data_IF_847309590580
#
_entry.id   IF_847309590580
#
_cell.length_a   1.000
_cell.length_b   1.000
_cell.length_c   1.000
_cell.angle_alpha   90.00
_cell.angle_beta   90.00
_cell.angle_gamma   90.00
#
_symmetry.space_group_name_H-M   'P 1'
#
loop_
_entity.id
_entity.type
_entity.pdbx_description
1 polymer ?
#
# COMPACT_ATOMS: atom_id res chain seq x y z
N UNK A 1 -31.71 11.15 9.92
CA UNK A 1 -31.03 12.06 8.46
C UNK A 1 -31.71 12.31 7.33
N UNK A 2 -32.19 12.77 6.87
CA UNK A 2 -32.57 13.25 4.87
C UNK A 2 -31.73 13.44 4.23
N UNK A 3 -31.20 12.67 3.43
CA UNK A 3 -30.43 12.27 1.76
C UNK A 3 -30.09 13.53 1.64
N UNK A 4 -28.91 14.15 0.92
CA UNK A 4 -28.79 15.58 0.37
C UNK A 4 -29.43 15.79 -0.82
N UNK A 5 -29.84 14.21 -1.41
CA UNK A 5 -30.62 14.28 -2.74
C UNK A 5 -31.94 14.91 -2.65
N UNK A 6 -32.54 14.25 -1.39
CA UNK A 6 -33.86 14.54 -0.87
C UNK A 6 -34.34 16.03 -0.41
N UNK A 7 -33.28 16.61 -0.15
CA UNK A 7 -33.52 17.92 0.33
C UNK A 7 -33.21 18.72 -1.10
N UNK A 8 -32.31 18.58 -1.98
CA UNK A 8 -32.35 19.13 -3.31
C UNK A 8 -33.66 19.14 -4.20
N UNK A 9 -34.04 17.97 -4.02
CA UNK A 9 -35.68 17.61 -4.79
C UNK A 9 -36.51 18.54 -4.04
N UNK A 10 -36.87 18.25 -3.04
CA UNK A 10 -37.70 19.63 -2.22
C UNK A 10 -37.42 20.86 -2.69
N UNK A 11 -36.35 21.63 -2.69
CA UNK A 11 -35.86 22.74 -2.82
C UNK A 11 -36.12 23.32 -4.05
N UNK A 12 -35.81 22.20 -4.95
CA UNK A 12 -36.03 22.75 -6.75
C UNK A 12 -37.63 22.20 -7.23
N UNK A 13 -38.17 21.76 -6.10
CA UNK A 13 -39.43 21.29 -6.54
C UNK A 13 -39.50 19.92 -8.18
N UNK A 14 -38.45 19.00 -8.17
CA UNK A 14 -38.53 18.17 -9.02
C UNK A 14 -39.02 16.72 -8.28
N UNK A 15 -39.06 15.91 -8.95
CA UNK A 15 -39.18 14.34 -8.10
C UNK A 15 -37.55 13.80 -7.84
N UNK A 16 -37.58 13.07 -6.95
CA UNK A 16 -36.28 12.31 -6.59
C UNK A 16 -35.48 11.66 -7.54
N UNK A 17 -36.92 11.25 -8.51
CA UNK A 17 -36.31 9.66 -9.41
C UNK A 17 -35.34 11.06 -10.61
N UNK A 18 -35.60 11.95 -10.77
CA UNK A 18 -35.07 12.83 -11.76
C UNK A 18 -33.61 13.39 -11.30
N UNK A 19 -33.93 13.56 -10.24
CA UNK A 19 -32.17 13.71 -10.07
C UNK A 19 -31.17 12.41 -9.84
N UNK A 20 -31.88 11.64 -9.30
CA UNK A 20 -31.11 10.50 -9.28
C UNK A 20 -31.34 10.15 -10.91
N UNK A 21 -31.97 10.06 -12.01
CA UNK A 21 -31.42 9.47 -13.50
C UNK A 21 -30.66 10.35 -13.51
N UNK A 22 -30.70 12.06 -13.36
CA UNK A 22 -29.84 12.59 -14.09
C UNK A 22 -28.15 12.65 -13.22
N UNK A 23 -27.81 12.20 -11.90
CA UNK A 23 -26.77 11.33 -11.51
C UNK A 23 -26.13 10.34 -11.92
N UNK A 24 -26.66 9.51 -12.15
CA UNK A 24 -26.93 8.11 -12.88
C UNK A 24 -26.49 8.38 -14.43
N UNK A 25 -27.18 8.88 -14.98
CA UNK A 25 -26.77 9.21 -16.37
C UNK A 25 -25.29 10.47 -16.80
N UNK A 26 -25.26 11.12 -15.45
CA UNK A 26 -23.70 12.00 -15.49
C UNK A 26 -22.85 11.49 -15.31
N UNK A 27 -22.83 9.96 -14.96
CA UNK A 27 -22.27 8.77 -14.00
C UNK A 27 -21.63 8.29 -15.38
N UNK A 28 -22.66 7.53 -15.91
CA UNK A 28 -22.81 6.73 -17.30
C UNK A 28 -21.98 7.57 -18.43
N UNK A 29 -22.41 8.77 -18.56
CA UNK A 29 -21.96 9.82 -19.61
C UNK A 29 -20.45 9.96 -19.12
N UNK A 30 -19.83 10.00 -17.99
CA UNK A 30 -18.22 10.21 -17.87
C UNK A 30 -17.42 8.88 -17.74
N UNK A 31 -18.74 7.76 -17.70
CA UNK A 31 -17.56 6.57 -17.90
C UNK A 31 -17.46 6.00 -19.44
N UNK A 32 -18.48 6.72 -20.27
CA UNK A 32 -18.38 6.48 -21.84
C UNK A 32 -17.33 7.30 -22.02
N UNK A 33 -17.28 8.47 -22.18
CA UNK A 33 -16.28 9.15 -22.51
C UNK A 33 -14.87 9.21 -21.91
N UNK A 34 -14.58 8.30 -21.04
CA UNK A 34 -13.46 7.62 -20.09
C UNK A 34 -12.79 6.91 -20.57
N UNK A 35 -14.24 5.55 -21.58
CA UNK A 35 -13.60 4.67 -22.14
C UNK A 35 -12.92 4.75 -23.72
N UNK A 36 -13.06 6.04 -24.04
CA UNK A 36 -12.69 6.11 -25.90
C UNK A 36 -11.50 7.05 -24.99
N UNK A 37 -11.38 7.32 -24.20
CA UNK A 37 -9.68 8.08 -23.91
C UNK A 37 -8.81 7.03 -23.52
N UNK A 38 -9.42 5.81 -22.44
CA UNK A 38 -8.47 4.46 -22.12
C UNK A 38 -7.46 4.68 -23.52
N UNK A 39 -6.03 4.37 -23.05
CA UNK A 39 -4.84 3.64 -24.00
C UNK A 39 -5.05 1.91 -24.46
N UNK A 40 -5.69 1.13 -23.58
CA UNK A 40 -5.79 0.30 -23.51
C UNK A 40 -7.43 -0.18 -24.43
N UNK A 41 -7.93 -0.34 -25.43
CA UNK A 41 -9.14 -1.20 -25.61
C UNK A 41 -9.21 -2.17 -24.75
N UNK A 42 -10.86 -1.68 -24.74
CA UNK A 42 -11.30 -3.01 -23.82
C UNK A 42 -11.30 -4.59 -23.57
N UNK A 43 -11.14 -4.59 -25.38
CA UNK A 43 -10.30 -6.20 -26.25
C UNK A 43 -9.18 -6.50 -25.22
N UNK A 44 -8.41 -5.26 -25.97
CA UNK A 44 -7.16 -5.37 -25.62
C UNK A 44 -7.08 -5.55 -23.32
N UNK A 45 -7.90 -4.75 -22.35
CA UNK A 45 -8.28 -5.45 -21.46
C UNK A 45 -8.33 -6.72 -21.08
N UNK A 46 -9.38 -7.58 -21.70
CA UNK A 46 -10.12 -8.47 -21.55
C UNK A 46 -9.08 -9.61 -22.07
N UNK A 47 -8.25 -9.50 -23.08
CA UNK A 47 -6.85 -10.26 -23.23
C UNK A 47 -6.12 -10.29 -21.56
N UNK A 48 -6.01 -9.16 -21.54
CA UNK A 48 -4.34 -8.76 -20.33
C UNK A 48 -5.24 -9.49 -18.80
N UNK A 49 -6.71 -9.44 -18.94
CA UNK A 49 -7.14 -10.51 -17.96
C UNK A 49 -6.54 -11.82 -17.73
N UNK A 50 -7.17 -12.26 -19.34
CA UNK A 50 -6.94 -13.47 -19.71
C UNK A 50 -5.82 -14.03 -19.06
N UNK A 51 -4.71 -13.34 -19.35
CA UNK A 51 -3.20 -13.52 -19.62
C UNK A 51 -2.72 -13.37 -17.97
N UNK A 52 -3.64 -12.64 -17.31
CA UNK A 52 -3.17 -12.48 -15.62
C UNK A 52 -4.28 -13.88 -15.39
N UNK A 53 -5.12 -14.25 -15.39
CA UNK A 53 -5.52 -15.74 -14.88
C UNK A 53 -4.75 -16.49 -15.00
N UNK A 54 -3.73 -16.97 -16.60
CA UNK A 54 -3.17 -17.82 -16.82
C UNK A 54 -1.95 -18.05 -16.29
N UNK A 55 -1.35 -16.55 -15.83
CA UNK A 55 -0.30 -16.16 -15.24
C UNK A 55 -0.13 -16.81 -13.60
N UNK A 56 -1.64 -16.79 -13.12
CA UNK A 56 -1.65 -17.36 -11.50
C UNK A 56 -1.57 -18.01 -11.26
N UNK A 57 -2.16 -19.50 -12.50
CA UNK A 57 -1.93 -21.07 -12.67
C UNK A 57 -0.30 -21.31 -11.95
N UNK A 58 0.27 -20.57 -12.66
CA UNK A 58 1.87 -20.63 -12.62
C UNK A 58 2.82 -20.19 -11.62
N UNK A 59 1.93 -19.99 -10.37
CA UNK A 59 2.37 -20.12 -9.35
C UNK A 59 3.13 -18.74 -9.11
N UNK A 60 2.91 -17.43 -10.04
CA UNK A 60 3.71 -16.35 -10.04
C UNK A 60 1.88 -15.21 -9.26
N UNK A 61 1.77 -14.54 -8.15
CA UNK A 61 1.11 -13.66 -7.80
C UNK A 61 1.25 -12.72 -8.82
N UNK A 62 -0.22 -12.60 -9.20
CA UNK A 62 0.36 -11.32 -10.03
C UNK A 62 -0.01 -9.80 -8.86
N UNK A 63 1.20 -9.21 -9.03
CA UNK A 63 1.34 -7.64 -8.30
C UNK A 63 0.96 -6.80 -9.30
N UNK A 64 0.45 -5.53 -8.34
CA UNK A 64 0.23 -4.48 -9.68
C UNK A 64 1.29 -3.67 -10.10
N UNK A 65 2.24 -3.84 -9.96
CA UNK A 65 3.79 -3.45 -10.73
C UNK A 65 4.32 -4.50 -11.93
N UNK A 66 3.52 -6.07 -11.69
CA UNK A 66 3.52 -7.14 -12.75
C UNK A 66 1.96 -6.44 -13.65
N UNK A 67 1.52 -6.58 -13.50
CA UNK A 67 0.12 -5.82 -13.95
C UNK A 67 0.52 -4.58 -15.36
N UNK A 68 1.12 -3.54 -14.57
CA UNK A 68 1.55 -2.68 -15.24
C UNK A 68 2.55 -3.35 -16.38
N UNK A 69 3.41 -3.89 -16.28
CA UNK A 69 4.54 -4.33 -17.03
C UNK A 69 4.09 -5.11 -18.09
N UNK A 70 2.93 -6.53 -17.70
CA UNK A 70 2.34 -6.42 -18.89
C UNK A 70 1.60 -5.75 -19.84
N UNK A 71 1.01 -5.11 -19.42
CA UNK A 71 0.24 -4.40 -20.21
C UNK A 71 0.99 -3.19 -21.00
N UNK A 72 2.09 -2.56 -20.12
CA UNK A 72 3.04 -1.72 -21.10
C UNK A 72 3.67 -3.16 -22.12
N UNK A 73 4.30 -4.05 -22.01
CA UNK A 73 4.35 -4.96 -22.91
C UNK A 73 3.48 -5.15 -24.02
N UNK A 74 2.32 -5.28 -23.62
CA UNK A 74 1.22 -5.03 -24.62
C UNK A 74 0.97 -3.66 -25.48
N UNK A 75 0.89 -2.73 -24.94
CA UNK A 75 1.09 -1.52 -25.57
C UNK A 75 2.34 -1.51 -26.90
N UNK A 76 3.63 -1.97 -26.29
CA UNK A 76 4.44 -2.09 -27.28
C UNK A 76 4.59 -2.67 -28.68
N UNK A 77 4.09 -3.88 -28.17
CA UNK A 77 3.74 -4.81 -29.39
C UNK A 77 2.81 -4.07 -30.54
N UNK A 78 1.98 -3.24 -29.85
CA UNK A 78 1.24 -2.11 -30.48
C UNK A 78 1.69 -0.99 -31.12
N UNK A 79 3.08 -0.65 -30.99
CA UNK A 79 4.18 0.65 -31.66
C UNK A 79 4.01 1.53 -29.96
N UNK A 80 2.83 1.38 -29.26
CA UNK A 80 2.97 2.49 -28.39
C UNK A 80 3.67 2.64 -27.04
N UNK A 81 5.20 3.19 -27.32
CA UNK A 81 6.43 2.85 -26.02
C UNK A 81 5.93 3.67 -24.91
N UNK A 82 5.26 4.33 -24.59
CA UNK A 82 4.75 5.39 -23.17
C UNK A 82 4.80 4.89 -22.34
N UNK A 83 5.15 5.17 -20.93
CA UNK A 83 4.68 4.57 -19.80
C UNK A 83 3.52 4.47 -19.35
N UNK A 84 2.85 3.57 -18.60
CA UNK A 84 1.50 3.29 -18.35
C UNK A 84 1.80 4.20 -17.23
N UNK A 85 0.72 5.31 -16.78
CA UNK A 85 0.38 6.27 -15.83
C UNK A 85 0.63 5.54 -14.26
N UNK A 86 1.07 6.12 -12.95
CA UNK A 86 1.33 5.16 -11.57
C UNK A 86 -0.40 4.81 -11.30
N UNK A 87 -1.47 5.38 -11.89
CA UNK A 87 -2.75 5.30 -10.89
C UNK A 87 -3.36 4.13 -12.27
N UNK A 88 -3.10 3.85 -13.32
CA UNK A 88 -3.41 2.94 -14.55
C UNK A 88 -3.76 2.14 -13.86
N UNK A 89 -2.98 0.84 -13.09
CA UNK A 89 -2.92 -0.52 -12.77
C UNK A 89 -4.12 -0.37 -11.10
N UNK A 90 -4.29 0.87 -10.73
CA UNK A 90 -5.27 1.25 -9.79
C UNK A 90 -6.82 1.18 -10.11
N UNK A 91 -6.71 1.72 -11.52
CA UNK A 91 -8.17 2.01 -11.73
C UNK A 91 -8.43 0.82 -12.90
N UNK A 92 -7.15 0.16 -13.46
CA UNK A 92 -7.69 -1.06 -14.35
C UNK A 92 -8.27 -2.08 -13.56
N UNK A 93 -7.60 -2.64 -12.40
CA UNK A 93 -8.04 -3.00 -10.92
C UNK A 93 -9.44 -2.86 -10.24
N UNK A 94 -10.03 -1.73 -10.53
CA UNK A 94 -11.16 -1.22 -10.02
C UNK A 94 -12.29 -1.39 -11.24
N UNK A 95 -12.12 -1.76 -12.34
CA UNK A 95 -12.62 -1.78 -13.62
C UNK A 95 -12.95 -3.47 -13.33
N UNK A 96 -11.99 -4.27 -13.53
CA UNK A 96 -11.78 -5.50 -13.86
C UNK A 96 -11.64 -6.22 -11.85
N UNK A 97 -12.61 -6.06 -11.37
CA UNK A 97 -13.38 -6.33 -9.99
C UNK A 97 -12.32 -8.26 -9.61
N UNK A 98 -12.85 -9.19 -10.97
CA UNK A 98 -12.26 -10.38 -10.74
C UNK A 98 -10.78 -10.21 -10.61
N UNK A 99 -10.52 -9.50 -11.11
CA UNK A 99 -8.69 -9.87 -11.39
C UNK A 99 -8.08 -8.98 -9.86
N UNK A 100 -8.90 -8.14 -9.01
CA UNK A 100 -8.70 -7.20 -7.89
C UNK A 100 -8.77 -8.17 -6.90
N UNK A 101 -10.21 -9.27 -6.95
CA UNK A 101 -10.73 -9.94 -5.91
C UNK A 101 -9.90 -10.93 -5.91
N UNK A 102 -9.08 -11.93 -7.23
CA UNK A 102 -8.21 -12.78 -7.90
C UNK A 102 -6.68 -12.53 -6.95
N UNK A 103 -6.30 -11.30 -7.01
CA UNK A 103 -4.83 -10.68 -6.39
C UNK A 103 -5.55 -10.51 -5.10
N UNK A 104 -6.38 -10.28 -4.44
CA UNK A 104 -6.96 -10.26 -3.34
C UNK A 104 -7.01 -11.66 -2.35
N UNK A 105 -7.31 -12.12 -2.94
CA UNK A 105 -7.64 -13.45 -2.29
C UNK A 105 -6.20 -14.10 -2.37
N UNK A 106 -5.38 -14.32 -3.65
CA UNK A 106 -4.19 -15.16 -3.36
C UNK A 106 -3.37 -14.80 -2.52
N UNK A 107 -3.47 -13.31 -2.07
CA UNK A 107 -2.51 -13.33 -0.44
C UNK A 107 -3.26 -13.77 0.17
N UNK A 108 -4.38 -14.00 0.58
CA UNK A 108 -4.95 -15.08 1.88
C UNK A 108 -5.09 -16.69 1.78
N UNK A 109 -5.19 -16.58 0.24
CA UNK A 109 -4.95 -18.40 -0.10
C UNK A 109 -3.63 -18.82 -0.16
N UNK A 110 -2.34 -18.26 -0.26
CA UNK A 110 -1.19 -17.97 0.38
C UNK A 110 -0.50 -18.41 1.77
N UNK A 111 -1.71 -17.48 2.66
CA UNK A 111 -1.64 -17.53 4.00
C UNK A 111 -2.27 -18.76 4.25
N UNK A 112 -3.40 -19.73 3.77
CA UNK A 112 -4.01 -20.92 3.76
C UNK A 112 -3.52 -22.13 3.36
N UNK A 113 -2.38 -21.85 2.37
CA UNK A 113 -1.38 -23.22 1.70
C UNK A 113 -0.55 -23.68 2.38
N UNK A 114 -0.14 -22.71 3.48
CA UNK A 114 0.57 -23.19 4.75
C UNK A 114 -0.14 -24.67 5.21
N UNK A 115 0.12 -25.49 5.25
CA UNK A 115 -0.11 -26.79 5.44
C UNK A 115 -1.78 -26.76 6.61
N UNK A 116 -3.11 -26.85 5.95
CA UNK A 116 -4.07 -26.76 6.56
C UNK A 116 -4.02 -28.21 8.37
N UNK A 117 -2.77 -29.22 8.01
CA UNK A 117 -2.26 -29.71 9.07
C UNK A 117 -1.92 -28.65 10.52
N UNK A 118 -1.34 -27.79 10.18
CA UNK A 118 -0.89 -26.36 10.79
C UNK A 118 -1.46 -25.89 11.69
N UNK A 119 -2.58 -25.61 11.08
CA UNK A 119 -4.29 -24.65 11.66
C UNK A 119 -5.20 -25.86 12.52
N UNK A 120 -5.28 -26.83 12.00
CA UNK A 120 -6.57 -27.92 12.79
C UNK A 120 -5.58 -28.37 14.19
N UNK A 121 -4.75 -27.65 14.75
CA UNK A 121 -3.69 -28.38 15.80
C UNK A 121 -4.42 -27.36 16.68
N UNK A 122 -3.88 -26.32 16.88
CA UNK A 122 -4.12 -25.23 17.79
C UNK A 122 -5.14 -23.91 17.60
N UNK A 123 -6.15 -23.66 18.22
CA UNK A 123 -6.71 -22.10 18.13
C UNK A 123 -6.47 -21.46 18.56
N UNK A 124 -5.13 -20.70 19.76
CA UNK A 124 -4.87 -19.80 20.36
C UNK A 124 -4.33 -19.09 19.28
N UNK A 125 -4.59 -17.84 20.00
CA UNK A 125 -4.29 -16.62 19.25
C UNK A 125 -2.43 -16.18 19.15
N UNK A 126 -1.95 -16.62 19.93
CA UNK A 126 -0.81 -16.65 20.28
C UNK A 126 0.47 -17.72 19.68
N UNK A 127 -0.15 -18.63 19.12
CA UNK A 127 0.84 -19.44 17.94
C UNK A 127 0.49 -19.15 17.02
N UNK A 128 -0.81 -18.52 16.76
CA UNK A 128 -0.97 -17.99 15.47
C UNK A 128 -0.64 -17.03 15.26
N UNK A 129 0.16 -16.08 16.01
CA UNK A 129 1.05 -15.06 15.50
C UNK A 129 2.55 -15.25 15.43
N UNK A 130 3.18 -16.44 16.60
CA UNK A 130 3.92 -16.84 16.17
C UNK A 130 4.36 -17.83 15.43
N UNK A 131 3.53 -18.35 14.05
CA UNK A 131 3.34 -19.50 13.61
C UNK A 131 3.12 -18.12 12.53
N UNK A 132 2.68 -16.75 12.42
CA UNK A 132 2.64 -16.16 11.29
C UNK A 132 4.07 -15.56 11.29
N UNK A 133 4.96 -15.06 12.18
CA UNK A 133 6.43 -14.45 11.68
C UNK A 133 6.81 -15.66 12.08
N UNK A 134 7.08 -16.99 11.88
CA UNK A 134 8.01 -18.04 11.57
C UNK A 134 7.75 -18.22 9.66
N UNK A 135 6.19 -18.11 9.41
CA UNK A 135 5.88 -18.22 7.86
C UNK A 135 6.32 -17.05 7.08
N UNK A 136 6.07 -15.80 8.00
CA UNK A 136 6.43 -14.70 7.07
C UNK A 136 7.91 -14.71 6.97
N UNK A 137 8.84 -14.69 7.68
CA UNK A 137 10.30 -14.72 7.87
C UNK A 137 10.53 -15.94 6.58
N UNK A 138 9.89 -17.11 6.91
CA UNK A 138 9.95 -17.95 5.22
C UNK A 138 9.85 -17.46 4.29
N UNK A 139 8.43 -16.74 4.18
CA UNK A 139 8.28 -16.64 2.97
C UNK A 139 8.98 -15.39 2.31
N UNK A 140 9.64 -14.99 3.46
CA UNK A 140 10.85 -13.75 2.96
C UNK A 140 12.42 -14.00 2.88
N UNK A 141 12.20 -15.17 3.65
CA UNK A 141 13.65 -15.68 3.04
C UNK A 141 13.96 -16.69 2.17
N UNK A 142 12.62 -17.10 1.24
CA UNK A 142 12.58 -17.56 0.11
C UNK A 142 13.26 -16.82 -0.33
N UNK A 143 14.58 -17.32 -1.61
CA UNK A 143 15.40 -16.59 -2.52
C UNK A 143 14.83 -15.70 -3.23
N UNK A 144 14.23 -14.28 -2.98
CA UNK A 144 13.50 -13.34 -3.65
C UNK A 144 14.78 -13.69 -5.05
N UNK A 145 14.15 -14.09 -6.24
CA UNK A 145 15.26 -13.91 -7.62
C UNK A 145 15.84 -13.05 -7.81
N UNK A 146 17.03 -12.92 -8.55
CA UNK A 146 17.93 -11.96 -8.82
C UNK A 146 17.15 -10.65 -9.50
N UNK A 147 16.05 -11.22 -10.17
CA UNK A 147 15.51 -10.34 -10.96
C UNK A 147 14.18 -9.25 -10.37
N UNK A 148 13.56 -10.43 -9.16
CA UNK A 148 12.88 -9.82 -8.03
C UNK A 148 13.76 -8.58 -7.20
N UNK A 149 14.50 -8.83 -6.82
CA UNK A 149 15.80 -7.77 -6.16
C UNK A 149 16.29 -6.65 -6.97
N UNK A 150 16.65 -6.90 -8.35
CA UNK A 150 17.11 -6.07 -9.02
C UNK A 150 15.29 -5.17 -9.91
N UNK A 151 14.31 -5.61 -9.68
CA UNK A 151 13.02 -4.73 -10.51
C UNK A 151 12.77 -4.07 -8.77
N UNK A 152 13.01 -4.22 -7.78
CA UNK A 152 12.27 -3.70 -6.31
C UNK A 152 13.84 -2.37 -6.28
N UNK A 153 14.96 -2.50 -6.45
CA UNK A 153 16.25 -1.55 -7.16
C UNK A 153 15.69 -0.38 -7.67
N UNK A 154 14.95 -1.39 -9.23
CA UNK A 154 14.46 -0.53 -10.14
C UNK A 154 13.56 0.60 -9.89
N UNK A 155 12.16 0.20 -9.35
CA UNK A 155 11.10 0.58 -8.69
C UNK A 155 11.36 1.86 -8.09
N UNK A 156 12.65 1.33 -7.39
CA UNK A 156 12.95 2.57 -6.15
C UNK A 156 14.15 3.36 -6.83
N UNK A 157 14.09 3.53 -7.92
CA UNK A 157 15.02 4.15 -8.96
C UNK A 157 16.42 4.03 -8.37
N UNK A 158 16.82 3.23 -7.72
CA UNK A 158 18.47 2.64 -6.92
C UNK A 158 19.24 1.36 -7.67
N UNK A 159 18.34 1.39 -9.09
CA UNK A 159 19.80 0.33 -10.11
C UNK A 159 19.35 0.46 -11.30
N UNK A 160 20.04 0.48 -11.92
CA UNK A 160 21.60 0.67 -11.80
C UNK A 160 22.26 2.20 -10.44
N UNK A 161 23.02 2.21 -9.97
CA UNK A 161 23.37 3.22 -9.09
C UNK A 161 23.24 4.56 -9.79
N UNK A 162 22.47 5.69 -9.39
CA UNK A 162 22.17 6.86 -10.35
C UNK A 162 23.23 7.91 -9.47
N UNK A 163 24.45 8.00 -9.75
CA UNK A 163 25.18 9.23 -9.06
C UNK A 163 24.58 10.24 -9.24
N UNK A 164 23.79 10.47 -10.67
CA UNK A 164 23.04 11.97 -10.41
C UNK A 164 22.24 12.53 -9.82
N UNK A 165 21.50 11.30 -9.08
CA UNK A 165 20.25 11.51 -8.07
C UNK A 165 20.97 11.59 -6.89
N UNK A 166 22.36 11.03 -6.42
CA UNK A 166 22.68 10.97 -5.03
C UNK A 166 23.37 12.91 -5.20
N UNK A 167 23.65 12.97 -6.47
CA UNK A 167 24.31 14.34 -6.37
C UNK A 167 23.53 15.37 -6.88
N UNK A 168 22.57 15.33 -7.03
CA UNK A 168 21.23 15.97 -6.92
C UNK A 168 20.30 16.31 -5.59
N UNK A 169 20.53 15.20 -4.58
CA UNK A 169 20.22 15.19 -3.56
C UNK A 169 20.47 16.84 -2.66
N UNK A 170 19.54 17.36 -2.62
CA UNK A 170 19.77 18.58 -1.83
C UNK A 170 20.91 18.75 -0.45
N UNK A 171 20.58 17.72 0.42
CA UNK A 171 21.32 17.31 1.34
C UNK A 171 22.92 17.15 1.49
N UNK A 172 23.20 16.63 0.00
CA UNK A 172 24.41 16.14 -0.57
C UNK A 172 25.18 17.19 -0.83
N UNK A 173 24.90 18.45 -1.10
CA UNK A 173 25.72 19.85 -1.27
C UNK A 173 25.28 20.66 -0.46
N UNK A 174 24.62 20.11 0.73
CA UNK A 174 24.37 21.49 1.75
C UNK A 174 25.65 20.84 2.91
N UNK A 175 26.43 20.30 2.56
CA UNK A 175 27.51 19.93 3.51
C UNK A 175 28.78 21.29 3.72
N UNK A 176 28.15 22.08 2.85
CA UNK A 176 29.43 23.45 2.56
C UNK A 176 28.44 24.93 3.14
N UNK A 177 27.15 24.71 3.52
CA UNK A 177 26.39 25.58 4.06
C UNK A 177 25.82 25.43 5.05
N UNK A 178 26.18 26.44 6.22
CA UNK A 178 25.77 26.60 7.38
C UNK A 178 24.06 26.65 7.56
N UNK A 179 23.58 25.72 7.34
CA UNK A 179 22.32 25.07 7.87
C UNK A 179 21.54 26.15 8.74
N UNK A 180 20.32 27.68 8.10
CA UNK A 180 19.98 27.67 9.77
C UNK A 180 18.96 26.51 9.98
N UNK A 181 19.42 26.94 11.55
CA UNK A 181 18.47 25.95 12.26
C UNK A 181 16.89 26.22 12.68
N UNK A 182 16.63 25.20 12.23
CA UNK A 182 14.25 25.65 11.89
C UNK A 182 14.61 25.72 13.53
N UNK A 183 13.79 27.02 13.91
CA UNK A 183 13.72 27.07 15.44
C UNK A 183 13.03 26.19 16.36
N UNK A 184 13.65 25.58 17.48
CA UNK A 184 13.01 24.48 18.37
C UNK A 184 11.54 24.40 18.55
N UNK A 185 10.88 23.26 17.71
CA UNK A 185 9.17 23.76 18.11
C UNK A 185 9.44 23.49 19.12
N UNK A 186 8.64 24.67 19.62
CA UNK A 186 8.24 24.36 21.28
C UNK A 186 7.13 23.45 21.39
N UNK A 187 7.30 22.16 21.67
CA UNK A 187 6.60 21.07 21.77
C UNK A 187 6.25 21.56 23.56
N UNK A 188 5.25 22.12 24.00
CA UNK A 188 4.72 21.93 25.56
C UNK A 188 5.04 20.71 25.72
N UNK A 189 5.94 20.68 27.35
CA UNK A 189 5.86 19.81 27.86
C UNK A 189 5.29 19.12 28.82
N UNK A 190 4.84 18.36 28.07
CA UNK A 190 4.08 16.99 29.02
C UNK A 190 4.34 16.43 30.29
N UNK A 191 3.25 17.44 31.23
CA UNK A 191 4.08 16.75 32.89
C UNK A 191 3.80 15.08 32.80
N UNK A 192 5.02 14.62 32.85
CA UNK A 192 4.63 13.00 33.19
C UNK A 192 4.40 12.50 34.77
N UNK A 193 3.36 12.22 35.17
CA UNK A 193 2.85 11.66 36.03
C UNK A 193 2.94 10.31 36.51
N UNK A 194 3.89 9.75 37.34
CA UNK A 194 4.63 8.15 37.34
C UNK A 194 3.28 7.27 37.17
N UNK A 195 2.23 6.99 37.57
CA UNK A 195 1.18 6.83 37.27
C UNK A 195 0.44 6.52 36.10
N UNK A 196 0.82 7.50 35.08
CA UNK A 196 0.84 7.24 33.49
C UNK A 196 1.20 6.27 32.63
N UNK A 197 0.27 5.56 32.08
CA UNK A 197 0.87 3.82 31.53
C UNK A 197 1.54 5.51 29.83
N UNK A 198 3.02 4.92 30.22
CA UNK A 198 4.17 5.37 29.11
C UNK A 198 4.03 5.26 27.63
N UNK A 199 3.54 6.10 26.47
CA UNK A 199 3.08 5.87 25.64
C UNK A 199 4.63 6.38 24.72
N UNK A 200 5.70 7.26 24.96
CA UNK A 200 6.99 6.74 24.66
C UNK A 200 8.01 6.88 24.66
N UNK A 201 9.12 6.15 24.08
CA UNK A 201 10.22 5.62 24.53
C UNK A 201 11.26 6.83 25.47
N UNK A 202 10.83 8.06 25.69
CA UNK A 202 11.03 8.88 25.95
C UNK A 202 10.25 8.43 27.79
N UNK A 203 9.50 8.29 27.94
CA UNK A 203 8.85 8.30 29.23
C UNK A 203 9.07 7.17 29.98
N UNK A 204 9.54 5.83 29.04
CA UNK A 204 10.24 4.58 29.63
C UNK A 204 11.99 4.91 30.16
N UNK A 205 12.79 5.83 29.52
CA UNK A 205 13.87 5.96 29.83
C UNK A 205 13.80 7.38 31.50
N UNK A 206 12.60 8.04 31.59
CA UNK A 206 12.48 8.97 32.56
C UNK A 206 12.07 8.19 34.11
N UNK A 207 11.68 7.15 33.64
CA UNK A 207 10.96 6.19 34.55
C UNK A 207 11.36 5.34 35.52
N UNK A 208 12.60 5.04 34.35
CA UNK A 208 13.74 3.94 34.91
C UNK A 208 14.62 4.62 35.80
N UNK A 209 14.90 5.76 35.35
CA UNK A 209 16.09 7.25 36.10
C UNK A 209 14.97 7.97 37.40
N UNK A 210 13.85 7.74 37.73
CA UNK A 210 13.26 7.77 38.77
C UNK A 210 13.28 6.71 40.03
N UNK A 211 13.77 5.75 39.39
CA UNK A 211 13.93 4.14 40.18
C UNK A 211 15.45 3.85 40.40
N UNK A 212 15.66 4.92 41.39
CA UNK A 212 16.68 4.33 42.28
C UNK A 212 16.72 3.42 43.39
N UNK A 213 16.68 2.73 43.99
CA UNK A 213 16.69 2.04 44.63
C UNK A 213 17.77 2.70 45.64
N UNK A 214 17.17 2.72 46.77
CA UNK A 214 17.85 3.21 48.05
C UNK A 214 18.79 2.28 47.93
N UNK A 215 19.53 1.84 48.37
CA UNK A 215 20.60 1.10 48.58
C UNK A 215 21.67 1.81 49.83
N UNK A 216 21.22 2.27 50.92
CA UNK A 216 21.49 2.23 51.91
C UNK A 216 22.04 1.21 52.80
N UNK A 217 23.62 1.00 52.96
CA UNK A 217 23.92 -0.14 53.92
C UNK A 217 23.20 -0.31 55.24
N UNK A 218 22.56 -1.05 55.89
CA UNK A 218 22.40 -1.20 57.28
C UNK A 218 23.64 -1.95 57.86
N UNK A 219 24.53 -0.78 58.18
CA UNK A 219 25.69 -1.25 58.89
C UNK A 219 25.16 -0.47 60.34
N UNK A 220 24.99 -1.46 61.66
CA UNK A 220 25.20 -0.70 62.91
C UNK A 220 24.14 -1.54 63.97
#
# INVERSE_FOLDING_TARGET
MISPQRTAATALNVPLYTLNNRVIEKLTIRRLGAEVLQRLSNDQEDYLVKKIIQLDHVKEAPSHIRVREIAAKLLEIGGDTKPLGKRWATEFLKRHSQVKDMIRSLLIVRYRHLPDELLLLDNSASIKKQKFIKNYYEARCYPLTRAQKQGSWRAADLSPINRQKELRNPFALLSTQEIPKTPPKQTKKRQFHERTTPQKLSDIHNCIQSFQPDLSPQDG
#
